data_IF_061233828617
#
_entry.id   IF_061233828617
#
_cell.length_a   1.000
_cell.length_b   1.000
_cell.length_c   1.000
_cell.angle_alpha   90.00
_cell.angle_beta   90.00
_cell.angle_gamma   90.00
#
_symmetry.space_group_name_H-M   'P 1'
#
loop_
_entity.id
_entity.type
_entity.pdbx_description
1 polymer ?
#
# COMPACT_ATOMS: atom_id res chain seq x y z
N UNK A 1 7.34 -2.00 34.76
CA UNK A 1 7.04 -0.59 33.71
C UNK A 1 7.79 -0.21 32.15
N UNK A 2 7.70 -0.99 31.51
CA UNK A 2 8.98 -0.32 30.40
C UNK A 2 8.12 0.87 29.80
N UNK A 3 8.92 2.28 29.19
CA UNK A 3 7.72 3.23 28.64
C UNK A 3 9.48 2.72 27.57
N UNK A 4 8.80 3.09 25.82
CA UNK A 4 9.38 3.00 25.26
C UNK A 4 9.33 4.46 24.37
N UNK A 5 10.89 5.12 24.56
CA UNK A 5 10.17 6.52 23.87
C UNK A 5 10.80 6.20 21.93
N UNK A 6 9.66 6.62 21.41
CA UNK A 6 9.54 7.09 19.94
C UNK A 6 10.55 8.30 19.72
N UNK A 7 11.49 8.09 18.84
CA UNK A 7 12.02 8.87 17.61
C UNK A 7 11.21 9.67 16.59
N UNK A 8 11.03 10.62 16.49
CA UNK A 8 10.14 11.25 15.30
C UNK A 8 11.14 12.32 14.87
N UNK A 9 11.22 12.65 13.29
CA UNK A 9 11.90 13.07 12.43
C UNK A 9 11.10 13.97 11.83
N UNK A 10 11.00 15.38 12.14
CA UNK A 10 10.31 15.95 11.47
C UNK A 10 11.24 17.28 10.54
N UNK A 11 10.89 16.76 9.16
CA UNK A 11 11.43 17.64 8.21
C UNK A 11 10.63 18.98 7.44
N UNK A 12 11.57 20.50 7.70
CA UNK A 12 10.50 21.60 7.01
C UNK A 12 11.64 22.01 5.67
N UNK A 13 11.63 22.14 4.25
CA UNK A 13 11.92 23.03 3.56
C UNK A 13 12.03 24.58 3.63
N UNK A 14 12.76 24.79 3.29
CA UNK A 14 13.08 26.72 3.42
C UNK A 14 13.85 26.45 1.70
N UNK A 15 13.47 27.83 1.04
CA UNK A 15 14.16 27.94 -0.16
C UNK A 15 14.43 29.30 -0.34
N UNK A 16 15.79 28.71 -0.54
CA UNK A 16 16.43 30.63 -0.64
C UNK A 16 16.72 31.15 -2.44
N UNK A 17 16.33 32.18 -2.78
CA UNK A 17 15.68 31.99 -4.28
C UNK A 17 17.04 32.52 -5.15
N UNK A 18 17.92 32.62 -4.02
CA UNK A 18 19.89 33.44 -5.13
C UNK A 18 20.57 32.03 -5.56
N UNK A 19 20.78 30.67 -5.39
CA UNK A 19 21.27 29.56 -5.35
C UNK A 19 20.90 28.30 -6.03
N UNK A 20 20.04 28.22 -6.49
CA UNK A 20 18.96 26.98 -6.89
C UNK A 20 18.96 26.10 -5.84
N UNK A 21 19.67 25.65 -4.62
CA UNK A 21 20.23 24.94 -3.67
C UNK A 21 18.48 24.97 -2.70
N UNK A 22 18.04 23.96 -2.36
CA UNK A 22 16.92 23.35 -1.32
C UNK A 22 17.70 22.53 -0.13
N UNK A 23 17.82 23.10 0.66
CA UNK A 23 18.50 23.15 1.88
C UNK A 23 17.38 22.08 2.79
N UNK A 24 18.07 21.20 3.19
CA UNK A 24 17.20 20.16 3.78
C UNK A 24 17.58 20.05 5.13
N UNK A 25 17.16 20.38 6.45
CA UNK A 25 17.46 20.58 8.11
C UNK A 25 16.97 18.98 8.46
N UNK A 26 18.32 18.26 8.54
CA UNK A 26 17.25 16.64 9.32
C UNK A 26 18.52 17.11 10.43
N UNK A 27 17.29 17.56 11.04
CA UNK A 27 18.00 17.53 13.04
C UNK A 27 17.80 16.28 13.80
N UNK A 28 18.69 15.50 14.27
CA UNK A 28 18.78 14.30 15.24
C UNK A 28 19.03 14.91 16.38
N UNK A 29 17.83 15.29 17.48
CA UNK A 29 17.65 15.55 18.64
C UNK A 29 18.49 14.37 19.32
N UNK A 30 19.15 13.77 20.06
CA UNK A 30 19.94 12.97 21.03
C UNK A 30 20.01 14.04 21.91
N UNK A 31 18.89 13.94 22.85
CA UNK A 31 18.98 14.46 24.17
C UNK A 31 20.06 13.38 24.97
N UNK A 32 21.07 13.50 25.26
CA UNK A 32 21.77 13.51 26.73
C UNK A 32 21.68 14.30 27.71
N UNK A 33 20.91 13.74 28.50
CA UNK A 33 20.81 14.62 29.90
C UNK A 33 22.41 14.60 30.73
N UNK A 34 22.41 15.25 30.98
CA UNK A 34 23.29 15.36 32.06
C UNK A 34 25.53 14.97 31.70
N UNK A 35 25.60 15.71 31.11
CA UNK A 35 26.96 16.44 31.29
C UNK A 35 27.35 17.12 30.78
N UNK A 36 28.26 18.38 31.50
CA UNK A 36 28.49 20.07 31.34
C UNK A 36 29.67 20.08 30.36
N UNK A 37 30.31 18.76 29.92
CA UNK A 37 31.79 18.66 29.64
C UNK A 37 32.27 18.07 27.94
N UNK A 38 30.65 17.93 26.90
CA UNK A 38 30.86 17.35 26.23
C UNK A 38 31.00 18.41 24.95
N UNK A 39 31.38 19.05 24.26
CA UNK A 39 31.56 19.94 23.66
C UNK A 39 30.49 19.30 22.30
N UNK A 40 29.98 20.17 21.81
CA UNK A 40 28.79 19.71 20.37
C UNK A 40 30.11 19.49 19.23
N UNK A 41 30.21 18.41 19.25
CA UNK A 41 30.63 18.17 17.75
C UNK A 41 29.24 17.77 16.65
N UNK A 42 29.52 18.93 16.20
CA UNK A 42 28.07 18.89 15.11
C UNK A 42 29.05 18.25 14.02
N UNK A 43 28.69 17.21 14.06
CA UNK A 43 28.62 16.52 12.65
C UNK A 43 27.77 16.65 11.79
N UNK A 44 27.99 17.83 11.01
CA UNK A 44 27.47 18.34 9.90
C UNK A 44 28.14 17.09 8.51
N UNK A 45 27.27 16.62 8.66
CA UNK A 45 27.03 15.82 7.23
C UNK A 45 26.52 16.25 5.94
N UNK A 46 27.22 17.27 5.34
CA UNK A 46 27.08 18.06 3.93
C UNK A 46 26.57 16.61 2.74
N UNK A 47 25.78 15.93 3.28
CA UNK A 47 25.15 15.50 1.86
C UNK A 47 24.52 16.54 0.72
N UNK A 48 25.99 16.74 -0.23
CA UNK A 48 25.49 17.70 -0.96
C UNK A 48 24.44 16.64 -2.34
N UNK A 49 23.42 16.67 -2.35
CA UNK A 49 22.75 16.39 -3.56
C UNK A 49 23.27 16.93 -4.68
N UNK A 50 24.24 16.08 -5.75
CA UNK A 50 25.13 16.43 -6.82
C UNK A 50 23.72 17.01 -7.82
N UNK A 51 23.46 18.12 -8.16
CA UNK A 51 22.73 18.29 -9.30
C UNK A 51 22.78 17.05 -10.39
N UNK A 52 21.72 16.43 -10.22
CA UNK A 52 21.28 15.11 -11.16
C UNK A 52 21.13 15.91 -12.87
N UNK A 53 21.30 15.44 -13.47
CA UNK A 53 20.92 15.27 -15.03
C UNK A 53 19.59 14.92 -14.82
N UNK A 54 18.59 15.30 -16.06
CA UNK A 54 17.01 14.57 -16.13
C UNK A 54 16.78 12.90 -16.19
N UNK A 55 18.02 12.30 -16.77
CA UNK A 55 17.96 11.06 -16.97
C UNK A 55 18.90 10.17 -15.90
N UNK A 56 19.93 11.13 -14.96
CA UNK A 56 20.17 10.28 -13.50
C UNK A 56 19.46 10.51 -12.66
N UNK A 57 18.74 11.50 -12.71
CA UNK A 57 17.60 11.50 -11.83
C UNK A 57 16.21 10.82 -11.58
N UNK A 58 15.51 10.27 -12.95
CA UNK A 58 15.02 9.24 -13.22
C UNK A 58 15.44 7.84 -13.01
N UNK A 59 16.14 7.80 -13.54
CA UNK A 59 17.07 6.70 -12.92
C UNK A 59 17.10 6.25 -11.32
N UNK A 60 17.93 7.65 -10.61
CA UNK A 60 17.80 7.37 -9.28
C UNK A 60 16.37 7.15 -8.66
N UNK A 61 15.43 7.93 -9.16
CA UNK A 61 14.01 7.82 -8.77
C UNK A 61 13.56 6.45 -8.46
N UNK A 62 13.80 5.71 -9.89
CA UNK A 62 13.14 4.12 -10.18
C UNK A 62 14.10 3.47 -8.83
N UNK A 63 15.38 3.63 -8.42
CA UNK A 63 16.36 2.58 -7.73
C UNK A 63 15.37 2.69 -6.06
N UNK A 64 14.99 4.35 -6.09
CA UNK A 64 14.37 4.50 -4.73
C UNK A 64 12.91 3.88 -4.66
N UNK A 65 11.97 4.17 -5.75
CA UNK A 65 10.64 3.38 -5.27
C UNK A 65 11.38 2.03 -5.05
N UNK A 66 11.95 1.11 -6.11
CA UNK A 66 12.14 0.34 -6.33
C UNK A 66 12.32 -0.68 -4.52
N UNK A 67 12.91 0.11 -4.29
CA UNK A 67 13.49 -0.51 -2.89
C UNK A 67 12.94 0.03 -1.66
N UNK A 68 12.13 1.00 -1.70
CA UNK A 68 10.99 1.49 -1.01
C UNK A 68 9.55 0.46 -0.77
N UNK A 69 9.46 -0.25 -2.42
CA UNK A 69 8.42 -1.17 -2.44
C UNK A 69 8.21 -2.20 -1.65
N UNK A 70 9.02 -2.87 -1.43
CA UNK A 70 9.54 -4.35 -1.31
C UNK A 70 8.52 -4.53 0.66
N UNK A 71 9.03 -4.09 1.74
CA UNK A 71 7.88 -3.74 2.41
C UNK A 71 6.37 -3.73 2.28
N UNK A 72 5.80 -2.72 1.94
CA UNK A 72 4.38 -3.25 1.43
C UNK A 72 3.62 -3.78 0.19
N UNK A 73 4.29 -4.62 -0.86
CA UNK A 73 4.58 -5.90 -1.13
C UNK A 73 4.22 -6.96 -0.19
N UNK A 74 5.10 -7.12 0.93
CA UNK A 74 5.24 -8.44 1.92
C UNK A 74 3.58 -8.13 2.91
N UNK A 75 3.42 -6.55 3.25
CA UNK A 75 2.67 -6.03 4.10
C UNK A 75 0.37 -6.60 3.17
N UNK A 76 0.91 -6.56 2.04
CA UNK A 76 -0.25 -6.52 1.23
C UNK A 76 -0.67 -8.34 0.91
N UNK A 77 0.71 -8.96 0.99
CA UNK A 77 0.76 -10.43 0.85
C UNK A 77 -0.32 -10.98 2.12
N UNK A 78 0.67 -10.43 3.22
CA UNK A 78 0.42 -10.69 4.82
C UNK A 78 -1.12 -10.66 5.18
N UNK A 79 -1.40 -9.44 4.36
CA UNK A 79 -3.21 -9.00 4.68
C UNK A 79 -3.69 -9.60 3.43
N UNK A 80 -3.74 -10.06 2.44
CA UNK A 80 -4.28 -11.14 1.23
C UNK A 80 -4.43 -12.28 2.33
N UNK A 81 -3.26 -13.13 2.46
CA UNK A 81 -3.78 -13.97 3.22
C UNK A 81 -4.56 -14.22 4.10
N UNK A 82 -4.50 -13.25 5.38
CA UNK A 82 -5.20 -13.42 6.23
C UNK A 82 -7.03 -12.96 5.90
N UNK A 83 -6.91 -12.29 4.78
CA UNK A 83 -8.39 -11.78 4.50
C UNK A 83 -9.43 -12.61 3.69
N UNK A 84 -8.89 -13.78 2.95
CA UNK A 84 -8.75 -14.92 2.47
C UNK A 84 -9.79 -15.84 3.26
N UNK A 85 -8.57 -16.50 4.13
CA UNK A 85 -8.61 -17.43 5.23
C UNK A 85 -10.15 -16.76 6.05
N UNK A 86 -9.92 -15.38 6.82
CA UNK A 86 -11.41 -14.69 7.42
C UNK A 86 -12.88 -14.99 6.34
N UNK A 87 -12.73 -14.45 4.72
CA UNK A 87 -13.85 -14.88 4.01
C UNK A 87 -14.60 -15.99 3.98
N UNK A 88 -13.17 -17.06 4.02
CA UNK A 88 -13.89 -18.20 3.94
C UNK A 88 -14.54 -19.09 4.77
N UNK A 89 -14.41 -18.47 6.23
CA UNK A 89 -15.12 -18.85 7.36
C UNK A 89 -16.38 -17.98 7.60
N UNK A 90 -16.53 -16.88 6.95
CA UNK A 90 -17.93 -15.97 6.78
C UNK A 90 -18.21 -16.63 5.91
N UNK A 91 -18.06 -16.58 4.83
CA UNK A 91 -18.90 -17.60 3.13
C UNK A 91 -19.55 -18.90 3.89
N UNK A 92 -19.16 -19.36 4.92
CA UNK A 92 -19.81 -20.58 5.00
C UNK A 92 -20.59 -20.38 5.92
N UNK A 93 -20.53 -19.51 6.39
CA UNK A 93 -21.88 -18.68 7.57
C UNK A 93 -22.87 -18.23 6.99
N UNK A 94 -22.72 -17.37 5.43
CA UNK A 94 -23.70 -16.94 4.74
C UNK A 94 -24.56 -17.97 3.76
N UNK A 95 -23.33 -18.82 3.46
CA UNK A 95 -23.96 -20.07 2.94
C UNK A 95 -25.53 -21.12 3.39
N UNK A 96 -25.41 -21.13 5.01
CA UNK A 96 -26.07 -21.49 5.97
C UNK A 96 -27.08 -20.31 6.15
N UNK A 97 -27.02 -19.21 6.65
CA UNK A 97 -27.81 -17.80 6.47
C UNK A 97 -28.92 -17.26 5.91
N UNK A 98 -28.23 -17.49 4.82
CA UNK A 98 -28.24 -16.26 3.30
C UNK A 98 -27.97 -17.29 2.19
N UNK A 99 -28.42 -18.28 1.68
CA UNK A 99 -27.70 -19.16 0.65
C UNK A 99 -28.39 -18.11 -0.72
N UNK A 100 -29.22 -17.89 -0.88
CA UNK A 100 -29.22 -16.51 -2.09
C UNK A 100 -28.12 -15.65 -2.70
N UNK A 101 -27.60 -15.38 -1.40
CA UNK A 101 -26.36 -14.18 -1.11
C UNK A 101 -25.26 -14.76 -1.92
N UNK A 102 -25.04 -16.29 -1.99
CA UNK A 102 -23.64 -17.15 -2.67
C UNK A 102 -23.66 -16.82 -4.09
N UNK A 103 -25.00 -16.21 -4.78
CA UNK A 103 -25.18 -16.33 -6.13
C UNK A 103 -25.25 -14.37 -6.63
N UNK A 104 -25.44 -13.77 -5.78
CA UNK A 104 -25.95 -12.75 -5.76
C UNK A 104 -25.06 -11.93 -6.56
N UNK A 105 -23.32 -11.69 -6.19
CA UNK A 105 -22.30 -11.29 -7.12
C UNK A 105 -22.07 -10.16 -6.15
N UNK A 106 -22.12 -9.91 -4.90
CA UNK A 106 -21.77 -8.76 -4.06
C UNK A 106 -20.22 -9.38 -4.50
N UNK A 107 -19.58 -7.79 -3.74
CA UNK A 107 -17.99 -7.95 -3.50
C UNK A 107 -17.97 -6.83 -2.23
N UNK A 108 -16.56 -6.78 -1.77
CA UNK A 108 -16.62 -6.08 -0.67
C UNK A 108 -14.95 -5.02 -0.84
N UNK A 109 -15.15 -3.69 -0.32
CA UNK A 109 -13.86 -2.87 -0.64
C UNK A 109 -14.22 -1.90 1.17
N UNK A 110 -12.62 -1.71 1.21
CA UNK A 110 -12.66 -0.54 2.63
C UNK A 110 -13.17 1.13 1.88
N UNK A 111 -13.85 1.52 3.03
CA UNK A 111 -14.42 3.16 3.05
C UNK A 111 -14.28 3.58 4.48
N UNK A 112 -13.78 4.51 4.40
CA UNK A 112 -13.85 5.51 5.68
C UNK A 112 -13.28 3.98 7.12
N UNK A 113 -12.57 3.17 6.73
CA UNK A 113 -12.05 2.35 7.75
C UNK A 113 -12.77 0.85 7.81
N UNK A 114 -13.86 0.88 7.49
CA UNK A 114 -14.87 0.27 7.21
C UNK A 114 -14.96 -1.22 6.12
N UNK A 115 -15.80 -2.44 6.13
CA UNK A 115 -15.81 -2.92 4.94
C UNK A 115 -17.19 -2.36 4.57
N UNK A 116 -17.25 -2.04 3.25
CA UNK A 116 -18.51 -1.80 2.20
C UNK A 116 -19.18 -2.66 1.13
N UNK A 117 -19.90 -3.02 1.17
CA UNK A 117 -20.40 -4.14 -0.11
C UNK A 117 -20.96 -3.57 -0.91
N UNK A 118 -20.33 -3.74 -2.38
CA UNK A 118 -20.60 -3.68 -4.16
C UNK A 118 -20.99 -4.46 -4.40
N UNK A 119 -21.81 -4.70 -5.67
CA UNK A 119 -22.42 -5.13 -6.67
C UNK A 119 -23.73 -5.64 -6.58
N UNK A 120 -24.40 -6.83 -6.60
CA UNK A 120 -25.92 -6.84 -6.86
C UNK A 120 -25.99 -7.31 -5.53
N UNK A 121 -26.42 -6.78 -4.66
CA UNK A 121 -27.48 -7.28 -3.76
C UNK A 121 -28.45 -6.03 -2.91
N UNK A 122 -29.13 -6.66 -2.56
CA UNK A 122 -30.32 -5.84 -1.89
C UNK A 122 -29.65 -4.68 -0.76
N UNK A 123 -30.24 -3.74 -0.51
CA UNK A 123 -30.05 -2.59 0.61
C UNK A 123 -29.87 -3.70 2.10
N UNK A 124 -31.11 -4.44 2.30
CA UNK A 124 -31.18 -4.94 3.49
C UNK A 124 -29.33 -5.69 3.58
N UNK A 125 -29.64 -6.91 2.62
CA UNK A 125 -28.29 -7.77 2.25
C UNK A 125 -27.14 -7.07 2.38
N UNK A 126 -27.11 -5.99 1.77
CA UNK A 126 -25.75 -4.93 2.21
C UNK A 126 -25.33 -4.98 3.37
N UNK A 127 -26.23 -4.04 3.99
CA UNK A 127 -26.30 -3.73 5.63
C UNK A 127 -26.34 -5.18 6.20
N UNK A 128 -26.67 -6.36 5.95
CA UNK A 128 -26.33 -7.33 6.84
C UNK A 128 -25.31 -7.85 6.48
N UNK A 129 -24.59 -7.92 5.43
CA UNK A 129 -23.46 -8.30 4.88
C UNK A 129 -22.02 -7.76 5.50
N UNK A 130 -22.53 -5.86 5.46
CA UNK A 130 -21.62 -5.07 6.10
C UNK A 130 -21.66 -5.45 7.61
N UNK A 131 -22.50 -5.44 8.51
CA UNK A 131 -22.57 -5.81 9.70
C UNK A 131 -21.59 -7.45 10.08
N UNK A 132 -21.56 -8.00 9.09
CA UNK A 132 -21.19 -9.59 9.47
C UNK A 132 -19.63 -9.44 9.37
N UNK A 133 -19.44 -8.78 7.90
CA UNK A 133 -17.98 -8.29 7.52
C UNK A 133 -17.19 -7.41 8.88
N UNK A 134 -17.65 -6.69 9.20
CA UNK A 134 -17.21 -5.31 10.12
C UNK A 134 -16.88 -5.83 11.75
N UNK A 135 -17.98 -6.80 11.79
CA UNK A 135 -17.29 -7.61 13.28
C UNK A 135 -16.69 -8.69 13.03
N UNK A 136 -16.25 -9.18 12.15
CA UNK A 136 -14.66 -9.42 11.88
C UNK A 136 -13.52 -8.60 12.06
N UNK A 137 -13.24 -8.38 13.70
CA UNK A 137 -12.25 -6.71 13.69
C UNK A 137 -10.90 -7.84 12.85
N UNK A 138 -10.42 -8.65 12.63
CA UNK A 138 -9.36 -9.44 12.19
C UNK A 138 -9.59 -8.95 10.78
N UNK A 139 -10.31 -9.61 10.03
CA UNK A 139 -10.77 -9.34 8.67
C UNK A 139 -10.71 -7.74 8.30
N UNK A 140 -11.56 -7.07 9.42
CA UNK A 140 -11.18 -5.24 9.04
C UNK A 140 -9.66 -4.69 9.02
N UNK A 141 -9.11 -5.27 10.28
CA UNK A 141 -7.62 -4.81 10.43
C UNK A 141 -6.91 -5.32 9.16
N UNK A 142 -7.10 -6.49 8.43
CA UNK A 142 -5.90 -6.97 7.25
C UNK A 142 -6.43 -5.67 6.01
N UNK A 143 -7.93 -5.61 5.89
CA UNK A 143 -8.47 -5.03 4.77
C UNK A 143 -7.96 -3.44 4.60
N UNK A 144 -8.15 -2.84 5.81
CA UNK A 144 -6.83 -2.08 6.22
C UNK A 144 -5.44 -1.76 5.79
N UNK A 145 -5.03 -2.71 6.52
CA UNK A 145 -3.65 -2.63 6.14
C UNK A 145 -3.13 -3.03 4.86
N UNK A 146 -3.93 -3.86 4.33
CA UNK A 146 -3.78 -4.02 2.80
C UNK A 146 -4.25 -2.44 2.10
N UNK A 147 -4.72 -1.42 2.07
CA UNK A 147 -5.11 -0.81 1.66
C UNK A 147 -4.27 0.71 1.96
N UNK A 148 -3.56 1.00 2.99
CA UNK A 148 -2.05 1.24 3.61
C UNK A 148 -1.20 0.65 2.71
N UNK A 149 -1.07 -0.59 2.48
CA UNK A 149 0.15 -1.39 1.89
C UNK A 149 -0.12 -0.32 0.42
N UNK A 150 -0.88 -0.32 0.10
CA UNK A 150 -1.54 0.24 -1.44
C UNK A 150 -0.86 1.56 -1.55
N UNK A 151 -1.32 2.20 -0.26
CA UNK A 151 -1.03 3.83 -0.45
C UNK A 151 0.37 4.34 -0.51
N UNK A 152 1.30 3.16 0.36
CA UNK A 152 2.62 3.07 0.46
C UNK A 152 3.27 2.95 -1.11
N UNK A 153 2.72 1.89 -1.80
CA UNK A 153 3.02 1.50 -2.81
C UNK A 153 3.08 2.42 -4.17
N UNK A 154 1.86 2.97 -4.21
CA UNK A 154 1.42 3.41 -5.03
C UNK A 154 1.23 4.80 -5.60
N UNK A 155 1.71 5.09 -4.25
CA UNK A 155 0.88 6.66 -3.86
C UNK A 155 2.31 7.09 -4.13
N UNK A 156 2.76 8.75 -4.88
CA UNK A 156 3.53 9.19 -5.02
C UNK A 156 3.90 9.96 -3.48
N UNK A 157 5.25 9.87 -3.19
CA UNK A 157 5.31 10.69 -1.71
C UNK A 157 7.26 10.67 -2.23
N UNK A 158 7.71 11.60 -1.52
CA UNK A 158 9.34 11.21 -1.02
C UNK A 158 9.90 10.53 -1.01
N UNK A 159 8.89 9.24 -0.46
CA UNK A 159 10.11 7.92 -0.07
C UNK A 159 9.59 7.21 -1.19
N UNK A 160 8.10 7.20 -1.88
CA UNK A 160 7.81 6.79 -2.97
C UNK A 160 8.11 7.52 -4.31
N UNK A 161 8.76 8.06 -4.63
CA UNK A 161 8.94 9.15 -6.04
C UNK A 161 8.45 8.71 -7.69
N UNK A 162 8.10 9.79 -7.97
CA UNK A 162 7.35 9.12 -9.44
C UNK A 162 8.43 8.86 -10.35
N UNK A 163 7.46 7.56 -11.05
CA UNK A 163 8.45 7.05 -12.42
C UNK A 163 8.27 6.20 -13.12
N UNK A 164 8.57 6.12 -13.95
CA UNK A 164 7.96 5.62 -15.53
C UNK A 164 8.67 3.99 -15.45
N UNK A 165 7.45 2.73 -15.46
CA UNK A 165 8.36 1.84 -15.73
C UNK A 165 7.13 0.52 -16.40
N UNK A 166 7.22 -0.36 -16.41
CA UNK A 166 6.79 -1.56 -17.25
C UNK A 166 5.78 -2.06 -15.67
N UNK A 167 4.32 -1.90 -16.14
CA UNK A 167 3.25 -2.78 -14.82
C UNK A 167 3.51 -4.57 -14.73
N UNK A 168 4.33 -4.42 -13.44
CA UNK A 168 4.13 -6.26 -13.28
C UNK A 168 2.90 -6.79 -13.43
N UNK A 169 1.77 -6.83 -13.50
CA UNK A 169 0.62 -7.48 -13.53
C UNK A 169 -0.02 -7.15 -15.16
N UNK A 170 -0.13 -6.11 -15.64
CA UNK A 170 -0.05 -6.14 -17.21
C UNK A 170 0.54 -6.21 -17.98
N UNK A 171 1.98 -6.19 -17.72
CA UNK A 171 2.92 -6.06 -19.04
C UNK A 171 3.05 -4.81 -19.78
N UNK A 172 2.49 -3.78 -19.27
CA UNK A 172 2.13 -2.32 -20.17
C UNK A 172 2.71 -1.27 -19.42
N UNK A 173 3.57 -0.65 -20.46
CA UNK A 173 4.40 0.73 -19.62
C UNK A 173 3.73 1.94 -18.81
N UNK A 174 4.08 2.34 -17.92
CA UNK A 174 2.87 3.23 -17.13
C UNK A 174 3.73 4.04 -16.09
N UNK A 175 2.62 5.43 -16.12
CA UNK A 175 3.77 6.17 -15.45
C UNK A 175 3.27 6.18 -13.81
N UNK A 176 4.05 5.83 -12.63
CA UNK A 176 3.65 5.37 -11.49
C UNK A 176 3.40 7.44 -10.89
N UNK A 177 2.44 7.61 -10.89
CA UNK A 177 2.49 9.07 -10.51
C UNK A 177 1.12 9.31 -9.91
N UNK A 178 0.55 8.29 -9.20
CA UNK A 178 -0.65 8.13 -8.61
C UNK A 178 -0.59 9.21 -7.12
N UNK A 179 -2.21 9.84 -7.23
CA UNK A 179 -2.48 10.62 -5.95
C UNK A 179 -3.50 10.71 -5.52
N UNK A 180 -3.68 10.62 -4.21
CA UNK A 180 -5.47 10.13 -3.17
C UNK A 180 -5.73 8.24 -3.31
N UNK A 181 -4.56 8.06 -3.53
CA UNK A 181 -4.93 6.15 -3.79
C UNK A 181 -6.26 5.67 -3.24
N UNK A 182 -5.90 6.05 -1.33
CA UNK A 182 -6.71 5.49 -0.68
C UNK A 182 -8.01 6.15 -1.11
N UNK A 183 -8.59 7.16 -1.45
CA UNK A 183 -10.01 7.70 -1.84
C UNK A 183 -10.28 6.87 -2.87
N UNK A 184 -9.62 6.18 -4.06
CA UNK A 184 -10.15 6.06 -5.14
C UNK A 184 -10.50 4.09 -4.74
N UNK A 185 -10.47 3.64 -3.69
CA UNK A 185 -10.31 2.11 -3.12
C UNK A 185 -12.20 1.87 -3.45
N UNK A 186 -12.81 2.90 -3.03
CA UNK A 186 -14.31 3.01 -2.79
C UNK A 186 -14.89 2.41 -4.71
N UNK A 187 -14.33 3.03 -5.21
CA UNK A 187 -14.65 2.88 -7.14
C UNK A 187 -14.05 1.66 -7.50
N UNK A 188 -12.27 1.05 -7.35
CA UNK A 188 -12.27 -0.13 -7.64
C UNK A 188 -12.73 -1.49 -6.90
N UNK A 189 -12.33 -2.32 -7.78
CA UNK A 189 -12.75 -3.70 -7.67
C UNK A 189 -12.53 -3.93 -5.96
N UNK A 190 -13.44 -5.02 -5.62
CA UNK A 190 -13.31 -5.42 -4.70
C UNK A 190 -12.73 -6.29 -4.04
N UNK A 191 -12.27 -7.33 -2.99
CA UNK A 191 -11.33 -8.05 -2.43
C UNK A 191 -11.82 -9.67 -3.34
N UNK A 192 -13.33 -9.79 -3.92
CA UNK A 192 -13.33 -10.99 -4.18
C UNK A 192 -13.09 -10.80 -5.80
N UNK A 193 -13.16 -9.54 -6.40
CA UNK A 193 -12.06 -9.39 -7.67
C UNK A 193 -10.72 -9.57 -7.74
N UNK A 194 -9.72 -8.76 -6.67
CA UNK A 194 -8.39 -9.18 -6.53
C UNK A 194 -8.33 -10.75 -6.76
N UNK A 195 -8.88 -11.88 -5.66
CA UNK A 195 -8.67 -12.85 -5.44
C UNK A 195 -9.28 -13.46 -6.74
N UNK A 196 -10.30 -13.11 -7.41
CA UNK A 196 -10.13 -13.88 -8.47
C UNK A 196 -9.49 -13.51 -9.99
N UNK A 197 -8.96 -12.45 -9.94
CA UNK A 197 -8.22 -11.81 -10.55
C UNK A 197 -6.51 -12.86 -10.52
N UNK A 198 -6.23 -12.62 -9.26
CA UNK A 198 -5.34 -13.52 -8.91
C UNK A 198 -4.81 -14.69 -9.46
N UNK A 199 -6.03 -15.75 -9.01
CA UNK A 199 -6.44 -16.80 -9.00
C UNK A 199 -6.01 -17.67 -10.70
N UNK A 200 -6.97 -16.68 -11.49
CA UNK A 200 -6.62 -16.48 -12.75
C UNK A 200 -5.45 -16.73 -13.59
N UNK A 201 -4.81 -15.47 -12.80
CA UNK A 201 -3.48 -14.99 -13.08
C UNK A 201 -2.56 -16.83 -12.69
N UNK A 202 -2.25 -17.28 -11.92
CA UNK A 202 -1.86 -18.74 -11.27
C UNK A 202 -2.19 -19.99 -11.69
N UNK A 203 -3.80 -20.01 -11.86
CA UNK A 203 -3.76 -21.39 -12.75
C UNK A 203 -3.85 -21.10 -14.46
N UNK A 204 -3.84 -20.02 -14.59
CA UNK A 204 -3.66 -19.74 -16.07
C UNK A 204 -2.15 -18.72 -16.38
N UNK A 205 -1.26 -19.78 -16.39
CA UNK A 205 -0.21 -18.93 -16.35
C UNK A 205 0.26 -18.69 -18.20
N UNK A 206 0.15 -17.28 -18.40
CA UNK A 206 0.14 -17.05 -20.78
C UNK A 206 1.26 -16.99 -20.64
N UNK A 207 2.49 -17.05 -20.12
CA UNK A 207 3.68 -17.80 -20.28
C UNK A 207 4.52 -18.09 -19.45
N UNK A 208 5.78 -18.48 -19.89
CA UNK A 208 7.08 -19.08 -19.10
C UNK A 208 7.05 -19.03 -17.50
N UNK A 209 6.95 -20.40 -17.12
CA UNK A 209 6.89 -20.34 -15.35
C UNK A 209 5.69 -20.62 -14.81
N UNK A 210 6.01 -21.64 -13.72
CA UNK A 210 5.11 -21.54 -12.73
C UNK A 210 5.15 -20.85 -11.67
N UNK A 211 4.84 -19.78 -11.32
CA UNK A 211 4.18 -18.62 -11.07
C UNK A 211 4.05 -19.01 -9.32
N UNK A 212 4.89 -19.51 -8.54
CA UNK A 212 4.53 -19.57 -7.24
C UNK A 212 3.82 -18.57 -6.46
N UNK A 213 2.58 -18.74 -6.27
CA UNK A 213 1.58 -17.54 -5.88
C UNK A 213 2.36 -17.08 -4.45
N UNK A 214 2.81 -17.79 -3.64
CA UNK A 214 3.39 -17.55 -2.11
C UNK A 214 4.43 -16.29 -2.41
N UNK A 215 5.04 -16.18 -3.60
CA UNK A 215 6.35 -15.03 -3.70
C UNK A 215 5.96 -14.00 -4.40
N UNK A 216 4.95 -13.74 -5.07
CA UNK A 216 4.22 -12.65 -6.11
C UNK A 216 2.81 -12.11 -5.59
N UNK A 217 2.07 -12.62 -5.16
CA UNK A 217 1.22 -12.60 -4.83
C UNK A 217 0.47 -11.04 -4.44
N UNK A 218 1.56 -10.43 -3.33
CA UNK A 218 1.25 -8.98 -3.07
C UNK A 218 1.86 -7.74 -3.83
N UNK A 219 2.72 -8.31 -4.35
CA UNK A 219 2.95 -7.67 -5.71
C UNK A 219 2.39 -7.24 -6.83
N UNK A 220 1.91 -8.74 -7.15
CA UNK A 220 0.62 -8.79 -8.49
C UNK A 220 -0.54 -8.03 -8.19
N UNK A 221 -1.07 -8.17 -6.68
CA UNK A 221 -2.17 -6.88 -6.46
C UNK A 221 -1.98 -5.71 -6.43
N UNK A 222 -0.77 -5.25 -6.02
CA UNK A 222 -0.56 -3.61 -5.85
C UNK A 222 -0.65 -3.12 -7.18
N UNK A 223 0.17 -3.88 -8.42
CA UNK A 223 -0.03 -4.09 -9.57
C UNK A 223 -0.90 -4.01 -10.52
N UNK A 224 -1.92 -4.69 -10.07
CA UNK A 224 -3.35 -5.06 -10.90
C UNK A 224 -3.96 -3.43 -10.70
N UNK A 225 -3.86 -3.26 -9.15
CA UNK A 225 -4.61 -2.11 -8.61
C UNK A 225 -4.52 -0.68 -9.47
N UNK A 226 -2.45 -0.66 -9.44
CA UNK A 226 -2.05 0.53 -10.33
C UNK A 226 -2.70 0.35 -11.71
N UNK A 227 -3.22 -0.52 -12.60
CA UNK A 227 -3.63 -0.55 -13.97
C UNK A 227 -5.33 -0.48 -13.62
N UNK A 228 -5.58 0.06 -12.54
CA UNK A 228 -6.94 0.61 -12.28
C UNK A 228 -6.96 2.20 -12.08
N UNK A 229 -5.83 2.75 -11.16
CA UNK A 229 -6.10 3.88 -10.78
C UNK A 229 -5.81 4.55 -11.68
N UNK A 230 -6.26 6.18 -11.37
CA UNK A 230 -6.71 7.21 -12.44
C UNK A 230 -5.89 8.86 -11.82
#
# INVERSE_FOLDING_TARGET
MNASSISGTSTYAATDRASGITTLYQSTSSIAKDDPNVAMLANVSYTTQIARSAKEQEAFDYTVALTHRQQPMEQANTSLDTIERRLGAIQKSIASERPGLQKAGWDFTVADGQLKVTGNASASDKAWLENKLNNDVILRLAANAYVDAAVSYLETSDENPAYHGVNGFSGSPMSYDFKHVKSQFEDLPGFKDIFDTLHKRYNNPSNTGILDPGAYRGADSLEYLGSLLK
#
